data_IF_338779427282
#
_entry.id   IF_338779427282
#
_cell.length_a   1.000
_cell.length_b   1.000
_cell.length_c   1.000
_cell.angle_alpha   90.00
_cell.angle_beta   90.00
_cell.angle_gamma   90.00
#
_symmetry.space_group_name_H-M   'P 1'
#
loop_
_entity.id
_entity.type
_entity.pdbx_description
1 polymer ?
#
# COMPACT_ATOMS: atom_id res chain seq x y z
N UNK A 1 -9.59 -43.59 -8.56
CA UNK A 1 -9.06 -44.83 -8.20
C UNK A 1 -10.31 -45.92 -9.57
N UNK A 2 -11.69 -45.62 -9.64
CA UNK A 2 -12.09 -45.98 -10.93
C UNK A 2 -11.88 -46.26 -12.09
N UNK A 3 -11.40 -44.71 -12.48
CA UNK A 3 -10.70 -44.67 -14.33
C UNK A 3 -9.61 -45.23 -14.39
N UNK A 4 -8.76 -45.51 -13.47
CA UNK A 4 -7.21 -46.12 -13.59
C UNK A 4 -7.77 -47.79 -13.58
N UNK A 5 -8.76 -48.59 -12.75
CA UNK A 5 -9.39 -49.95 -13.42
C UNK A 5 -9.91 -49.91 -14.98
N UNK A 6 -10.64 -49.35 -14.89
CA UNK A 6 -11.22 -49.05 -16.28
C UNK A 6 -9.89 -49.35 -17.61
N UNK A 7 -8.91 -48.34 -17.07
CA UNK A 7 -8.13 -47.95 -18.03
C UNK A 7 -6.91 -49.54 -18.19
N UNK A 8 -6.95 -50.16 -17.24
CA UNK A 8 -6.35 -51.26 -16.97
C UNK A 8 -6.98 -52.22 -17.45
N UNK A 9 -8.34 -52.45 -17.65
CA UNK A 9 -9.44 -53.53 -18.34
C UNK A 9 -9.67 -53.03 -19.69
N UNK A 10 -9.13 -51.92 -20.12
CA UNK A 10 -8.79 -51.38 -21.64
C UNK A 10 -7.35 -51.72 -22.55
N UNK A 11 -6.60 -51.54 -21.17
CA UNK A 11 -5.31 -51.95 -21.43
C UNK A 11 -4.99 -53.80 -22.04
N UNK A 12 -5.92 -54.38 -21.27
CA UNK A 12 -5.27 -55.68 -21.15
C UNK A 12 -6.82 -56.25 -22.44
N UNK A 13 -8.04 -55.80 -22.77
CA UNK A 13 -8.74 -56.29 -23.80
C UNK A 13 -7.64 -55.21 -25.11
N UNK A 14 -7.12 -54.34 -24.94
CA UNK A 14 -6.25 -54.02 -26.44
C UNK A 14 -4.99 -55.04 -26.06
N UNK A 15 -4.99 -55.41 -25.44
CA UNK A 15 -4.04 -56.48 -25.68
C UNK A 15 -3.75 -58.16 -26.43
N UNK A 16 -5.46 -58.17 -25.74
CA UNK A 16 -6.10 -59.28 -26.61
C UNK A 16 -6.58 -59.53 -27.82
N UNK A 17 -6.72 -58.03 -28.48
CA UNK A 17 -7.39 -57.82 -29.63
C UNK A 17 -5.82 -57.59 -30.28
N UNK A 18 -4.91 -57.33 -29.85
CA UNK A 18 -3.61 -57.27 -30.45
C UNK A 18 -3.06 -58.58 -30.73
N UNK A 19 -3.25 -59.68 -29.81
CA UNK A 19 -3.08 -61.35 -29.65
C UNK A 19 -3.65 -61.91 -30.80
N UNK A 20 -5.10 -61.53 -30.83
CA UNK A 20 -6.08 -62.13 -31.67
C UNK A 20 -5.58 -61.60 -33.39
N UNK A 21 -5.48 -60.38 -33.65
CA UNK A 21 -4.98 -59.71 -35.02
C UNK A 21 -4.14 -60.50 -35.13
N UNK A 22 -3.55 -60.60 -34.55
CA UNK A 22 -1.44 -61.35 -35.14
C UNK A 22 -2.21 -62.91 -35.28
N UNK A 23 -3.19 -63.56 -34.00
CA UNK A 23 -2.98 -65.06 -34.73
C UNK A 23 -3.62 -65.20 -35.74
N UNK A 24 -4.80 -64.00 -36.66
CA UNK A 24 -5.28 -64.80 -37.41
C UNK A 24 -4.57 -65.29 -39.27
N UNK A 25 -5.47 -66.60 -39.51
CA UNK A 25 -4.61 -67.03 -40.75
C UNK A 25 -4.55 -66.34 -41.88
N UNK A 26 -5.39 -64.73 -41.61
CA UNK A 26 -5.48 -63.80 -43.08
C UNK A 26 -4.60 -63.40 -43.31
N UNK A 27 -3.90 -63.17 -44.30
CA UNK A 27 -3.12 -62.26 -45.06
C UNK A 27 -2.97 -60.91 -45.16
N UNK A 28 -3.61 -60.50 -44.34
CA UNK A 28 -4.33 -58.69 -44.63
C UNK A 28 -3.22 -58.21 -43.83
N UNK A 29 -2.01 -57.59 -44.70
CA UNK A 29 -1.07 -56.82 -44.49
C UNK A 29 -1.47 -55.66 -43.13
N UNK A 30 -2.44 -54.89 -43.85
CA UNK A 30 -2.72 -53.94 -43.24
C UNK A 30 -3.15 -53.74 -41.68
N UNK A 31 -4.02 -55.04 -41.75
CA UNK A 31 -4.83 -55.69 -40.20
C UNK A 31 -3.51 -56.08 -39.41
N UNK A 32 -2.52 -56.89 -40.35
CA UNK A 32 -1.34 -57.59 -39.39
C UNK A 32 -0.93 -56.22 -39.06
N UNK A 33 -0.15 -55.01 -39.53
CA UNK A 33 0.29 -53.85 -38.76
C UNK A 33 -0.29 -53.47 -38.04
N UNK A 34 -1.25 -53.26 -37.24
CA UNK A 34 -2.32 -52.79 -36.10
C UNK A 34 -1.83 -54.12 -34.93
N UNK A 35 -1.56 -55.15 -34.86
CA UNK A 35 -1.29 -56.40 -34.00
C UNK A 35 -0.29 -55.55 -33.10
N UNK A 36 1.01 -55.62 -33.96
CA UNK A 36 1.98 -55.61 -32.75
C UNK A 36 2.12 -53.99 -32.21
N UNK A 37 1.33 -52.50 -32.79
CA UNK A 37 1.01 -51.53 -32.07
C UNK A 37 0.29 -51.60 -30.98
N UNK A 38 -1.07 -52.33 -31.37
CA UNK A 38 -2.15 -52.77 -30.31
C UNK A 38 -1.29 -53.09 -28.72
N UNK A 39 -1.04 -54.31 -29.58
CA UNK A 39 0.61 -54.80 -27.91
C UNK A 39 1.14 -53.91 -27.51
N UNK A 40 1.55 -53.08 -28.55
CA UNK A 40 2.98 -52.02 -27.75
C UNK A 40 1.92 -51.32 -26.84
N UNK A 41 1.13 -50.49 -27.45
CA UNK A 41 0.28 -49.50 -26.42
C UNK A 41 -0.37 -50.15 -25.24
N UNK A 42 -0.64 -51.36 -25.25
CA UNK A 42 -1.18 -52.07 -23.79
C UNK A 42 -0.15 -51.81 -22.80
N UNK A 43 0.88 -52.19 -23.08
CA UNK A 43 1.94 -52.57 -22.38
C UNK A 43 2.00 -51.10 -21.62
N UNK A 44 2.64 -49.79 -22.65
CA UNK A 44 2.80 -48.82 -22.39
C UNK A 44 1.67 -48.26 -21.50
N UNK A 45 0.28 -48.43 -21.59
CA UNK A 45 -0.67 -47.97 -20.75
C UNK A 45 -1.10 -48.90 -19.60
N UNK A 46 -0.38 -50.34 -19.37
CA UNK A 46 -0.67 -50.49 -18.22
C UNK A 46 0.36 -49.97 -17.07
N UNK A 47 1.74 -49.91 -17.95
CA UNK A 47 2.92 -49.23 -16.85
C UNK A 47 2.33 -47.58 -16.61
N UNK A 48 1.81 -47.12 -17.42
CA UNK A 48 1.69 -45.72 -17.00
C UNK A 48 0.15 -45.61 -16.13
N UNK A 49 -0.50 -46.64 -16.14
CA UNK A 49 -1.60 -46.68 -15.29
C UNK A 49 -0.89 -46.64 -13.56
N UNK A 50 0.10 -48.14 -13.51
CA UNK A 50 0.52 -48.23 -12.53
C UNK A 50 1.57 -47.65 -12.01
N UNK A 51 2.21 -46.65 -13.06
CA UNK A 51 3.05 -45.80 -12.50
C UNK A 51 2.42 -44.10 -11.83
N UNK A 52 1.23 -43.82 -12.27
CA UNK A 52 0.91 -42.72 -11.90
C UNK A 52 0.88 -42.01 -10.64
N UNK A 53 0.79 -42.66 -9.72
CA UNK A 53 0.55 -42.47 -8.12
C UNK A 53 2.16 -41.84 -8.02
N UNK A 54 3.13 -42.65 -8.74
CA UNK A 54 4.62 -42.08 -8.53
C UNK A 54 5.12 -41.37 -9.40
N UNK A 55 4.35 -41.08 -10.41
CA UNK A 55 4.37 -39.58 -11.27
C UNK A 55 3.65 -38.57 -10.62
N UNK A 56 2.31 -38.66 -9.83
CA UNK A 56 2.40 -37.61 -9.27
C UNK A 56 3.22 -36.94 -7.65
N UNK A 57 3.85 -37.98 -7.73
CA UNK A 57 4.47 -37.73 -6.22
C UNK A 57 5.72 -36.80 -6.84
N UNK A 58 6.61 -37.74 -8.08
CA UNK A 58 7.48 -37.11 -8.47
C UNK A 58 7.07 -35.22 -8.90
N UNK A 59 6.20 -35.11 -9.58
CA UNK A 59 5.67 -33.65 -10.04
C UNK A 59 5.32 -32.93 -8.51
N UNK A 60 4.94 -33.35 -7.65
CA UNK A 60 4.88 -32.88 -6.14
C UNK A 60 5.99 -32.60 -5.29
N UNK A 61 7.06 -33.33 -5.40
CA UNK A 61 8.31 -32.99 -5.43
C UNK A 61 8.97 -31.70 -5.86
N UNK A 62 9.04 -32.05 -7.51
CA UNK A 62 9.71 -30.94 -8.53
C UNK A 62 8.87 -29.42 -7.99
N UNK A 63 7.59 -29.58 -7.95
CA UNK A 63 6.66 -28.42 -8.14
C UNK A 63 7.32 -27.91 -6.42
N UNK A 64 7.52 -28.13 -5.31
CA UNK A 64 7.90 -28.24 -3.85
C UNK A 64 9.44 -28.11 -4.07
N UNK A 65 10.85 -28.30 -4.62
CA UNK A 65 11.96 -28.20 -4.84
C UNK A 65 11.52 -26.66 -5.37
N UNK A 66 11.26 -25.83 -6.35
CA UNK A 66 11.46 -24.64 -7.11
C UNK A 66 10.19 -24.11 -6.02
N UNK A 67 10.06 -24.07 -5.33
CA UNK A 67 9.31 -23.27 -4.14
C UNK A 67 8.14 -22.86 -4.57
N UNK A 68 7.27 -23.88 -5.17
CA UNK A 68 6.04 -23.67 -5.43
C UNK A 68 4.82 -24.27 -4.31
N UNK A 69 4.11 -23.57 -3.97
CA UNK A 69 3.34 -23.96 -3.02
C UNK A 69 1.91 -23.33 -3.23
N UNK A 70 0.46 -24.85 -3.61
CA UNK A 70 -0.64 -24.67 -3.90
C UNK A 70 -1.68 -24.21 -2.65
N UNK A 71 -1.40 -23.99 -1.32
CA UNK A 71 -1.76 -23.33 -0.16
C UNK A 71 -1.45 -21.81 -0.22
N UNK A 72 -0.17 -21.48 -0.62
CA UNK A 72 0.43 -19.99 -0.63
C UNK A 72 -0.51 -19.22 -1.88
N UNK A 73 -0.53 -20.08 -3.14
CA UNK A 73 -1.47 -19.59 -4.20
C UNK A 73 -2.49 -19.25 -4.32
N UNK A 74 -3.41 -20.33 -4.12
CA UNK A 74 -4.41 -20.24 -3.49
C UNK A 74 -5.26 -19.34 -2.48
N UNK A 75 -4.70 -19.14 -1.43
CA UNK A 75 -4.37 -18.14 -0.63
C UNK A 75 -4.29 -16.55 -0.95
N UNK A 76 -3.61 -16.73 -1.64
CA UNK A 76 -2.89 -15.33 -2.68
C UNK A 76 -4.04 -14.43 -3.20
N UNK A 77 -4.30 -15.82 -4.56
CA UNK A 77 -5.31 -15.41 -5.33
C UNK A 77 -6.16 -14.92 -4.58
N UNK A 78 -6.86 -15.64 -3.56
CA UNK A 78 -8.24 -15.27 -2.61
C UNK A 78 -8.60 -13.83 -2.31
N UNK A 79 -6.72 -13.61 -1.91
CA UNK A 79 -7.29 -12.24 -1.26
C UNK A 79 -7.19 -11.39 -2.23
N UNK A 80 -6.86 -11.41 -3.43
CA UNK A 80 -6.53 -10.59 -4.34
C UNK A 80 -8.17 -10.36 -5.22
N UNK A 81 -8.42 -11.26 -5.20
CA UNK A 81 -9.90 -11.16 -5.62
C UNK A 81 -10.48 -10.63 -4.89
N UNK A 82 -10.60 -10.71 -3.23
CA UNK A 82 -11.55 -10.06 -2.76
C UNK A 82 -11.06 -8.50 -2.07
N UNK A 83 -9.67 -8.35 -2.27
CA UNK A 83 -9.79 -6.61 -2.30
C UNK A 83 -9.94 -5.88 -3.66
N UNK A 84 -10.13 -6.62 -5.00
CA UNK A 84 -10.71 -6.02 -5.78
C UNK A 84 -11.88 -5.57 -6.02
N UNK A 85 -12.73 -6.79 -5.19
CA UNK A 85 -14.50 -6.72 -5.50
C UNK A 85 -14.21 -5.51 -4.46
N UNK A 86 -13.86 -5.62 -3.52
CA UNK A 86 -13.96 -4.25 -2.27
C UNK A 86 -13.57 -2.95 -2.67
N UNK A 87 -12.69 -2.88 -3.65
CA UNK A 87 -12.58 -1.43 -4.37
C UNK A 87 -13.62 -1.63 -5.25
N UNK A 88 -13.87 -2.11 -6.22
CA UNK A 88 -14.84 -2.07 -7.38
C UNK A 88 -16.04 -1.48 -6.77
N UNK A 89 -16.40 -2.48 -5.50
CA UNK A 89 -17.62 -1.61 -4.81
C UNK A 89 -17.48 -0.16 -4.44
N UNK A 90 -16.61 -0.30 -3.56
CA UNK A 90 -16.45 0.84 -3.00
C UNK A 90 -16.32 2.72 -3.92
N UNK A 91 -16.02 2.15 -5.01
CA UNK A 91 -15.95 2.76 -6.17
C UNK A 91 -17.40 2.91 -6.74
N UNK A 92 -18.21 1.81 -6.78
CA UNK A 92 -19.50 1.89 -7.35
C UNK A 92 -20.19 2.53 -6.57
N UNK A 93 -20.39 2.68 -4.85
CA UNK A 93 -21.31 3.41 -4.12
C UNK A 93 -20.64 4.75 -4.44
N UNK A 94 -19.25 5.26 -4.40
CA UNK A 94 -18.62 6.57 -4.71
C UNK A 94 -19.60 7.08 -6.04
N UNK A 95 -19.44 6.73 -7.15
CA UNK A 95 -20.00 6.97 -8.33
C UNK A 95 -21.52 7.53 -8.51
N UNK A 96 -22.54 6.25 -7.54
CA UNK A 96 -23.45 6.12 -7.13
C UNK A 96 -24.19 7.62 -6.31
N UNK A 97 -23.53 7.81 -5.06
CA UNK A 97 -23.36 9.25 -4.00
C UNK A 97 -23.41 10.21 -4.82
N UNK A 98 -22.08 10.51 -5.65
CA UNK A 98 -21.68 11.85 -6.15
C UNK A 98 -21.87 12.01 -7.80
N UNK A 99 -23.13 11.01 -8.42
CA UNK A 99 -23.33 11.13 -9.88
C UNK A 99 -24.86 12.36 -9.80
N UNK A 100 -25.60 12.51 -8.14
CA UNK A 100 -26.20 13.34 -8.27
C UNK A 100 -25.89 14.53 -7.85
N UNK A 101 -24.54 14.82 -7.26
CA UNK A 101 -24.14 16.43 -7.45
C UNK A 101 -23.14 16.86 -8.83
N UNK A 102 -22.88 15.88 -8.97
CA UNK A 102 -21.57 15.78 -10.65
C UNK A 102 -21.96 15.07 -11.42
N UNK A 103 -22.89 15.76 -12.68
CA UNK A 103 -23.12 14.81 -13.55
C UNK A 103 -21.75 14.89 -14.15
N UNK A 104 -21.47 13.36 -15.02
CA UNK A 104 -20.20 13.09 -15.35
C UNK A 104 -19.10 12.58 -14.63
N UNK A 105 -19.25 12.78 -13.07
CA UNK A 105 -18.76 11.97 -12.66
C UNK A 105 -18.48 10.32 -12.74
N UNK A 106 -19.49 9.36 -13.07
CA UNK A 106 -19.89 7.87 -13.11
C UNK A 106 -19.30 7.86 -14.30
N UNK A 107 -18.66 8.88 -15.71
CA UNK A 107 -17.84 8.63 -16.84
C UNK A 107 -16.40 8.51 -16.29
N UNK A 108 -16.00 9.01 -15.23
CA UNK A 108 -14.45 9.11 -14.91
C UNK A 108 -14.52 7.79 -13.85
N UNK A 109 -15.23 7.65 -13.21
CA UNK A 109 -15.16 6.52 -12.21
C UNK A 109 -14.70 4.82 -13.07
N UNK A 110 -16.23 4.83 -14.51
CA UNK A 110 -16.06 3.58 -14.88
C UNK A 110 -14.97 3.46 -15.67
N UNK A 111 -14.31 4.79 -16.23
CA UNK A 111 -12.41 4.65 -16.97
C UNK A 111 -11.78 3.95 -15.96
N UNK A 112 -11.88 4.05 -14.51
CA UNK A 112 -10.73 3.95 -13.38
C UNK A 112 -11.45 1.88 -12.86
N UNK A 113 -12.63 1.78 -13.18
CA UNK A 113 -13.36 0.87 -12.79
C UNK A 113 -13.00 -0.50 -13.66
N UNK A 114 -13.16 -0.19 -15.05
CA UNK A 114 -13.23 -1.14 -16.05
C UNK A 114 -11.85 -2.47 -16.00
N UNK A 115 -10.45 -1.67 -16.22
CA UNK A 115 -9.79 -2.37 -16.07
C UNK A 115 -9.39 -3.04 -14.48
N UNK A 116 -10.13 -2.93 -13.31
CA UNK A 116 -9.92 -3.22 -12.41
C UNK A 116 -10.91 -4.86 -12.44
N UNK A 117 -12.33 -4.58 -13.11
CA UNK A 117 -13.43 -5.75 -13.39
C UNK A 117 -12.62 -6.41 -14.18
N UNK A 118 -11.50 -5.73 -15.62
CA UNK A 118 -11.17 -6.95 -16.62
C UNK A 118 -10.01 -7.42 -15.82
N UNK A 119 -9.10 -7.14 -14.53
CA UNK A 119 -8.00 -7.54 -13.85
C UNK A 119 -9.03 -9.13 -12.75
N UNK A 120 -10.09 -8.54 -12.42
CA UNK A 120 -10.69 -9.29 -11.38
C UNK A 120 -11.56 -10.67 -12.17
N UNK A 121 -12.36 -10.23 -13.07
CA UNK A 121 -12.48 -11.49 -13.60
C UNK A 121 -11.57 -12.52 -14.67
N UNK A 122 -10.10 -11.67 -15.12
CA UNK A 122 -9.32 -12.82 -15.05
C UNK A 122 -8.92 -13.61 -13.74
N UNK A 123 -8.47 -12.96 -12.60
CA UNK A 123 -8.29 -13.85 -11.54
C UNK A 123 -9.49 -14.75 -11.01
N UNK A 124 -10.92 -14.61 -11.17
CA UNK A 124 -11.38 -15.76 -11.32
C UNK A 124 -11.20 -16.87 -11.68
N UNK A 125 -11.31 -16.62 -13.16
CA UNK A 125 -11.20 -17.66 -14.43
C UNK A 125 -9.92 -18.22 -13.55
N UNK A 126 -8.68 -17.50 -13.69
CA UNK A 126 -7.50 -18.20 -12.84
C UNK A 126 -7.87 -18.78 -11.84
N UNK A 127 -8.26 -18.75 -11.04
CA UNK A 127 -8.47 -19.33 -9.61
C UNK A 127 -9.49 -20.26 -9.53
N UNK A 128 -10.49 -20.76 -10.76
CA UNK A 128 -11.66 -21.66 -10.90
C UNK A 128 -10.40 -22.62 -11.48
N UNK A 129 -9.98 -22.20 -12.35
CA UNK A 129 -8.85 -23.19 -13.41
C UNK A 129 -8.13 -24.17 -12.12
N UNK A 130 -7.39 -23.06 -11.54
CA UNK A 130 -6.69 -23.43 -10.44
C UNK A 130 -6.71 -24.69 -9.56
N UNK A 131 -8.56 -24.29 -8.96
CA UNK A 131 -8.85 -25.27 -7.94
C UNK A 131 -9.31 -26.36 -8.66
N UNK A 132 -9.92 -26.37 -9.69
CA UNK A 132 -9.87 -26.99 -10.37
C UNK A 132 -8.66 -28.26 -10.73
N UNK A 133 -7.66 -27.81 -11.36
CA UNK A 133 -6.67 -28.68 -11.41
C UNK A 133 -5.99 -29.20 -10.02
N UNK A 134 -5.87 -28.47 -8.64
CA UNK A 134 -5.90 -28.85 -7.66
C UNK A 134 -6.24 -29.94 -7.06
N UNK A 135 -7.43 -29.84 -6.94
CA UNK A 135 -8.44 -30.99 -6.79
C UNK A 135 -8.49 -31.91 -7.79
N UNK A 136 -8.55 -31.47 -8.71
CA UNK A 136 -8.64 -32.22 -9.60
C UNK A 136 -7.27 -33.42 -10.37
N UNK A 137 -6.29 -33.30 -10.20
CA UNK A 137 -5.10 -33.53 -11.22
C UNK A 137 -4.83 -35.31 -11.24
N UNK A 138 -5.82 -36.15 -9.96
CA UNK A 138 -5.80 -37.33 -10.13
C UNK A 138 -6.97 -37.99 -11.13
N UNK A 139 -8.18 -36.61 -11.21
CA UNK A 139 -8.98 -37.43 -11.91
C UNK A 139 -9.03 -37.05 -13.02
N UNK A 140 -8.35 -35.89 -13.46
CA UNK A 140 -7.87 -35.31 -14.86
C UNK A 140 -7.11 -36.17 -15.73
N UNK A 141 -5.96 -36.59 -14.83
CA UNK A 141 -4.64 -37.65 -15.25
C UNK A 141 -5.09 -39.07 -15.50
N UNK A 142 -6.12 -39.53 -14.59
CA UNK A 142 -6.62 -40.61 -14.74
C UNK A 142 -7.15 -41.07 -15.86
N UNK A 143 -8.13 -40.00 -16.27
CA UNK A 143 -9.26 -39.62 -17.40
C UNK A 143 -8.27 -39.58 -18.86
N UNK A 144 -7.35 -38.52 -18.61
CA UNK A 144 -6.45 -38.79 -19.47
C UNK A 144 -5.92 -40.06 -20.29
N UNK A 145 -5.68 -40.90 -18.96
CA UNK A 145 -4.71 -42.32 -19.11
C UNK A 145 -6.04 -43.22 -19.83
N UNK A 146 -7.42 -43.06 -19.06
CA UNK A 146 -8.59 -43.56 -19.29
C UNK A 146 -8.82 -44.04 -21.21
N UNK A 147 -8.72 -42.52 -21.84
CA UNK A 147 -8.68 -42.07 -22.92
C UNK A 147 -7.49 -42.45 -23.88
N UNK A 148 -6.50 -42.51 -23.27
CA UNK A 148 -5.37 -43.32 -23.83
C UNK A 148 -5.49 -44.81 -24.03
N UNK A 149 -6.21 -44.96 -23.51
CA UNK A 149 -6.15 -46.49 -23.05
C UNK A 149 -7.00 -47.40 -24.40
N UNK A 150 -8.34 -46.22 -25.09
CA UNK A 150 -9.31 -46.82 -25.87
C UNK A 150 -8.25 -47.45 -27.22
N UNK A 151 -8.82 -48.68 -27.70
CA UNK A 151 -8.00 -49.17 -28.47
C UNK A 151 -8.07 -48.65 -29.37
N UNK A 152 -7.04 -49.09 -30.52
CA UNK A 152 -6.87 -48.58 -31.99
C UNK A 152 -6.74 -47.12 -31.94
N UNK A 153 -6.09 -46.68 -30.77
CA UNK A 153 -5.64 -45.10 -30.91
C UNK A 153 -6.85 -44.00 -30.92
N UNK A 154 -8.10 -44.11 -30.81
CA UNK A 154 -9.12 -43.25 -31.41
C UNK A 154 -9.14 -41.99 -30.83
N UNK A 155 -8.93 -42.12 -29.15
CA UNK A 155 -8.77 -41.08 -28.03
C UNK A 155 -7.49 -41.08 -28.11
N UNK A 156 -6.52 -41.34 -28.34
CA UNK A 156 -4.73 -41.25 -27.99
C UNK A 156 -4.35 -40.06 -27.90
N UNK A 157 -4.57 -38.87 -28.59
CA UNK A 157 -4.31 -37.61 -28.59
C UNK A 157 -4.87 -36.51 -27.49
N UNK A 158 -6.26 -37.19 -27.28
CA UNK A 158 -7.10 -35.94 -26.05
C UNK A 158 -6.41 -36.61 -25.26
N UNK A 159 -6.33 -37.85 -24.84
CA UNK A 159 -5.48 -38.46 -23.59
C UNK A 159 -4.94 -37.73 -23.02
N UNK A 160 -3.65 -37.84 -24.01
CA UNK A 160 -2.22 -37.24 -23.52
C UNK A 160 -2.39 -36.02 -23.31
N UNK A 161 -3.36 -35.12 -24.20
CA UNK A 161 -3.16 -33.49 -23.87
C UNK A 161 -3.55 -33.72 -22.57
N UNK A 162 -4.80 -34.27 -22.32
CA UNK A 162 -5.75 -34.15 -20.75
C UNK A 162 -4.38 -34.47 -19.69
N UNK A 163 -3.79 -36.09 -19.75
CA UNK A 163 -2.34 -36.24 -18.94
C UNK A 163 -1.58 -35.06 -18.52
N UNK A 164 -1.03 -34.82 -20.04
CA UNK A 164 0.12 -32.95 -19.33
C UNK A 164 -0.11 -31.95 -19.66
N UNK A 165 -1.63 -31.59 -19.81
CA UNK A 165 -2.25 -30.52 -19.21
C UNK A 165 -2.70 -30.41 -17.61
N UNK A 166 -2.89 -31.80 -17.14
CA UNK A 166 -2.98 -31.41 -15.67
C UNK A 166 -1.71 -31.99 -14.32
N UNK A 167 -0.30 -32.39 -15.44
CA UNK A 167 0.53 -32.85 -14.89
C UNK A 167 0.85 -31.45 -14.96
N UNK A 168 1.72 -30.67 -15.98
CA UNK A 168 2.17 -29.30 -16.08
C UNK A 168 1.43 -27.91 -15.39
N UNK A 169 0.13 -27.80 -15.46
CA UNK A 169 -0.47 -27.07 -14.56
C UNK A 169 -0.38 -26.98 -12.93
N UNK A 170 -0.48 -28.54 -13.16
CA UNK A 170 -0.10 -28.78 -11.18
C UNK A 170 1.58 -28.68 -10.60
N UNK A 171 2.32 -28.42 -11.68
CA UNK A 171 3.59 -27.90 -11.13
C UNK A 171 3.52 -26.07 -11.47
N UNK A 172 3.09 -25.77 -12.55
CA UNK A 172 3.44 -24.62 -12.32
C UNK A 172 2.41 -23.80 -12.09
N UNK A 173 1.01 -24.08 -11.64
CA UNK A 173 0.12 -22.43 -11.40
C UNK A 173 0.82 -22.35 -9.92
N UNK A 174 1.40 -23.08 -9.19
CA UNK A 174 1.45 -22.64 -8.25
C UNK A 174 2.99 -21.54 -7.93
N UNK A 175 3.82 -21.46 -8.94
CA UNK A 175 4.62 -20.47 -9.42
C UNK A 175 4.55 -18.96 -10.19
N UNK A 176 3.29 -19.04 -10.27
CA UNK A 176 3.02 -18.11 -10.89
C UNK A 176 3.05 -16.83 -9.74
N UNK A 177 3.11 -16.74 -9.02
CA UNK A 177 3.23 -15.83 -7.92
C UNK A 177 5.01 -15.55 -8.04
N UNK A 178 6.02 -16.91 -8.01
CA UNK A 178 7.32 -15.98 -8.15
C UNK A 178 7.23 -15.70 -9.15
N UNK A 179 6.91 -16.44 -10.47
CA UNK A 179 7.16 -15.47 -11.55
C UNK A 179 6.93 -14.44 -12.16
N UNK A 180 5.54 -14.00 -11.38
CA UNK A 180 5.35 -12.01 -11.28
C UNK A 180 6.33 -11.30 -10.87
N UNK A 181 6.51 -12.04 -9.50
CA UNK A 181 7.83 -11.09 -8.99
C UNK A 181 9.03 -10.84 -9.49
N UNK A 182 9.16 -11.84 -10.48
CA UNK A 182 10.38 -11.79 -11.31
C UNK A 182 10.51 -10.76 -12.39
N UNK A 183 9.07 -10.88 -13.34
CA UNK A 183 8.71 -9.78 -14.30
C UNK A 183 8.70 -8.84 -13.68
N UNK A 184 7.58 -8.37 -12.65
CA UNK A 184 7.28 -6.55 -12.38
C UNK A 184 8.57 -6.35 -11.24
N UNK A 185 9.35 -7.17 -10.42
CA UNK A 185 10.34 -6.91 -9.55
C UNK A 185 11.53 -6.78 -10.22
N UNK A 186 12.35 -6.05 -11.23
CA UNK A 186 13.44 -6.74 -11.53
C UNK A 186 14.43 -6.10 -9.68
N UNK A 187 15.10 -6.73 -9.84
CA UNK A 187 16.39 -7.05 -8.41
C UNK A 187 17.15 -5.96 -8.38
N UNK A 188 17.18 -4.93 -9.68
CA UNK A 188 17.98 -3.92 -9.96
C UNK A 188 16.96 -2.31 -9.27
N UNK A 189 16.29 -2.44 -9.21
CA UNK A 189 14.94 -1.42 -8.98
C UNK A 189 14.40 -1.55 -8.05
N UNK A 190 14.50 -1.76 -6.75
CA UNK A 190 13.17 -1.88 -5.74
C UNK A 190 12.47 -0.93 -5.79
N UNK A 191 11.23 -0.92 -5.79
CA UNK A 191 10.23 0.09 -6.06
C UNK A 191 10.46 1.59 -5.06
N UNK A 192 10.82 2.52 -6.06
CA UNK A 192 11.66 3.54 -5.71
C UNK A 192 10.72 4.81 -4.77
N UNK A 193 9.39 3.92 -4.73
CA UNK A 193 8.17 5.41 -4.13
C UNK A 193 8.02 4.70 -2.94
N UNK A 194 8.78 5.53 -1.50
CA UNK A 194 8.93 5.04 -0.27
C UNK A 194 7.77 5.88 -0.18
N UNK A 195 6.23 5.03 0.63
CA UNK A 195 5.06 6.13 1.30
C UNK A 195 5.95 6.29 2.85
N UNK A 196 6.54 7.49 2.65
CA UNK A 196 6.79 7.78 4.35
C UNK A 196 5.66 8.71 4.94
N UNK A 197 5.24 8.35 6.05
CA UNK A 197 4.05 8.65 6.73
C UNK A 197 5.12 8.90 8.68
N UNK A 198 4.16 9.79 8.59
CA UNK A 198 4.47 10.34 10.28
C UNK A 198 3.40 11.29 11.12
N UNK A 199 3.31 10.61 12.33
CA UNK A 199 3.07 12.13 13.25
C UNK A 199 3.55 13.06 13.78
N UNK A 200 3.05 14.24 13.88
CA UNK A 200 3.80 15.28 14.67
C UNK A 200 3.17 15.55 15.68
N UNK A 201 3.95 15.77 17.16
CA UNK A 201 3.98 16.41 18.02
C UNK A 201 4.71 17.36 18.58
N UNK A 202 4.35 17.81 19.79
CA UNK A 202 5.38 19.16 20.05
C UNK A 202 6.14 18.51 20.83
N UNK A 203 6.73 19.71 21.81
CA UNK A 203 7.93 18.80 23.12
C UNK A 203 6.91 18.68 24.14
N UNK A 204 5.91 18.61 23.89
CA UNK A 204 4.63 18.19 25.45
C UNK A 204 4.12 16.79 24.84
N UNK A 205 4.85 16.70 23.81
CA UNK A 205 3.96 14.91 23.25
C UNK A 205 2.96 14.84 22.78
N UNK A 206 2.28 16.04 23.01
CA UNK A 206 1.11 16.61 22.25
C UNK A 206 0.56 16.86 20.95
N UNK A 207 -0.41 16.18 20.07
CA UNK A 207 -0.47 16.27 18.53
C UNK A 207 -0.57 17.05 18.06
N UNK A 208 0.20 18.20 16.97
CA UNK A 208 -0.10 19.23 16.11
C UNK A 208 -1.53 18.86 15.12
N UNK A 209 -2.41 19.56 15.11
CA UNK A 209 -3.23 18.74 14.13
C UNK A 209 -3.33 19.77 12.70
N UNK A 210 -3.07 20.58 12.88
CA UNK A 210 -3.06 21.90 11.13
C UNK A 210 -1.34 22.07 11.35
N UNK A 211 -1.13 22.73 10.18
CA UNK A 211 0.32 23.19 9.42
C UNK A 211 0.72 22.23 8.76
N UNK A 212 2.61 22.84 8.33
CA UNK A 212 2.65 22.50 7.18
C UNK A 212 4.38 21.45 7.33
N UNK A 213 4.40 20.87 6.94
CA UNK A 213 5.75 20.30 7.14
C UNK A 213 6.37 19.78 5.61
N UNK A 214 7.80 20.61 6.01
CA UNK A 214 8.75 20.33 4.63
C UNK A 214 10.54 19.83 4.73
N UNK A 215 10.61 19.36 3.81
CA UNK A 215 12.03 18.64 3.75
C UNK A 215 12.81 19.13 3.29
N UNK A 216 14.15 19.35 3.76
CA UNK A 216 15.53 19.96 3.54
C UNK A 216 16.33 19.47 2.82
N UNK A 217 16.66 18.85 1.39
CA UNK A 217 17.89 18.01 0.94
C UNK A 217 19.16 19.18 0.75
N UNK A 218 20.09 18.60 1.30
CA UNK A 218 21.05 19.40 1.50
C UNK A 218 21.60 20.93 0.84
N UNK A 219 21.20 21.76 1.77
CA UNK A 219 21.55 23.13 1.58
C UNK A 219 20.81 24.03 0.52
N UNK A 220 20.22 23.33 -0.13
CA UNK A 220 19.24 24.37 -1.33
C UNK A 220 17.66 23.74 -1.58
N UNK A 221 17.51 22.68 -1.63
CA UNK A 221 16.45 22.06 -2.70
C UNK A 221 15.63 21.40 -0.86
N UNK A 222 14.38 22.58 -1.53
CA UNK A 222 13.03 22.33 -0.48
C UNK A 222 11.83 22.20 -0.74
N UNK A 223 11.47 20.85 -0.49
CA UNK A 223 10.34 20.32 -0.85
C UNK A 223 8.95 20.31 0.31
N UNK A 224 8.16 20.94 0.29
CA UNK A 224 7.35 21.50 1.00
C UNK A 224 6.58 23.04 0.48
N UNK A 225 5.40 23.26 1.10
CA UNK A 225 4.73 22.86 2.27
C UNK A 225 3.90 22.23 1.79
N UNK A 226 3.68 20.71 2.51
CA UNK A 226 2.58 19.94 2.93
C UNK A 226 1.82 19.80 3.91
N UNK A 227 0.89 20.15 3.88
CA UNK A 227 -0.15 19.81 4.51
C UNK A 227 -0.21 18.82 5.61
N UNK A 228 -0.93 18.83 7.05
CA UNK A 228 -0.96 18.30 7.98
C UNK A 228 -2.29 16.88 7.58
N UNK A 229 -2.71 15.78 8.12
CA UNK A 229 -4.45 15.39 8.22
C UNK A 229 -4.29 14.80 9.37
N UNK A 230 -5.01 15.67 10.25
CA UNK A 230 -4.95 14.95 11.29
C UNK A 230 -3.85 14.61 12.59
N UNK A 231 -2.57 15.48 12.42
CA UNK A 231 -1.95 15.32 13.24
C UNK A 231 -0.85 14.52 12.15
N UNK A 232 -1.17 13.56 10.71
CA UNK A 232 -0.41 13.11 10.30
C UNK A 232 0.07 13.57 9.17
N UNK A 233 1.56 13.08 8.29
CA UNK A 233 1.77 13.66 6.90
C UNK A 233 1.78 12.59 6.12
N UNK A 234 1.56 12.34 4.92
CA UNK A 234 1.97 11.37 4.01
C UNK A 234 2.70 11.70 2.96
N UNK A 235 4.26 11.55 2.62
CA UNK A 235 4.45 11.75 1.40
C UNK A 235 5.14 10.92 0.54
N UNK A 236 4.50 11.11 -0.82
CA UNK A 236 4.49 9.93 -1.97
C UNK A 236 5.98 10.91 -2.50
N UNK A 237 7.03 10.24 -2.84
CA UNK A 237 7.70 11.05 -3.51
C UNK A 237 8.52 9.53 -4.50
N UNK A 238 8.80 10.18 -5.58
CA UNK A 238 9.50 9.75 -6.61
C UNK A 238 11.10 10.19 -7.10
N UNK A 239 11.39 11.08 -5.93
CA UNK A 239 12.64 11.87 -5.55
C UNK A 239 13.43 10.93 -5.25
N UNK A 240 14.97 10.36 -5.76
CA UNK A 240 15.27 9.32 -5.31
C UNK A 240 16.63 10.17 -4.68
N UNK A 241 16.86 11.69 -4.76
CA UNK A 241 17.78 12.50 -4.17
C UNK A 241 17.22 12.59 -2.42
N UNK A 242 15.76 12.33 -2.71
CA UNK A 242 15.41 12.51 -0.86
C UNK A 242 15.73 11.53 0.06
N UNK A 243 16.27 9.84 -0.77
CA UNK A 243 16.15 8.88 0.05
C UNK A 243 18.03 8.41 -0.34
N UNK A 244 18.67 9.29 -0.77
CA UNK A 244 20.34 9.14 -0.97
C UNK A 244 20.99 10.24 -0.19
N UNK A 245 20.19 11.47 0.20
CA UNK A 245 21.11 12.65 0.80
C UNK A 245 20.42 13.01 2.48
N UNK A 246 21.21 14.12 3.06
CA UNK A 246 21.13 14.35 4.48
C UNK A 246 19.79 15.25 4.19
N UNK A 247 18.89 14.64 4.84
CA UNK A 247 17.59 15.33 5.54
C UNK A 247 17.24 15.92 6.78
N UNK A 248 16.95 17.19 6.68
CA UNK A 248 16.04 17.95 7.46
C UNK A 248 14.87 17.98 7.61
N UNK A 249 13.90 18.23 8.73
CA UNK A 249 12.65 17.97 8.51
C UNK A 249 11.98 19.43 9.48
N UNK A 250 11.46 20.28 8.66
CA UNK A 250 11.09 21.53 9.38
C UNK A 250 9.77 21.82 9.51
N UNK A 251 9.02 22.48 10.34
CA UNK A 251 7.66 22.38 10.53
C UNK A 251 6.84 24.00 10.16
N UNK A 252 6.57 24.34 9.56
CA UNK A 252 5.93 25.69 8.61
C UNK A 252 5.06 26.22 9.68
N UNK A 253 4.36 26.95 10.03
CA UNK A 253 3.32 27.38 10.69
C UNK A 253 3.38 28.84 11.02
N UNK A 254 2.15 29.74 10.56
CA UNK A 254 2.12 31.28 10.50
C UNK A 254 3.55 32.30 10.30
N UNK A 255 4.02 31.70 9.38
CA UNK A 255 5.35 32.87 9.23
C UNK A 255 6.38 32.62 9.69
N UNK A 256 6.34 31.06 10.89
CA UNK A 256 7.68 30.39 11.28
C UNK A 256 8.06 29.00 10.27
N UNK A 257 9.17 28.72 10.81
CA UNK A 257 9.73 27.48 10.66
C UNK A 257 10.37 26.96 11.93
N UNK A 258 9.69 26.27 12.17
CA UNK A 258 10.24 25.41 13.11
C UNK A 258 11.58 24.13 13.23
N UNK A 259 12.32 24.00 14.01
CA UNK A 259 13.22 23.06 14.11
C UNK A 259 12.55 21.47 14.71
N UNK A 260 12.50 20.34 13.61
CA UNK A 260 12.34 19.46 14.61
C UNK A 260 13.51 18.71 15.60
N UNK A 261 12.87 17.43 15.61
CA UNK A 261 14.06 16.28 15.99
C UNK A 261 14.97 16.10 15.34
N UNK A 262 14.37 15.82 13.89
CA UNK A 262 15.13 15.16 12.52
C UNK A 262 15.83 16.38 11.52
N UNK A 263 17.19 16.73 11.79
CA UNK A 263 18.20 17.10 11.73
C UNK A 263 19.64 16.79 10.72
N UNK A 264 20.04 16.72 9.53
CA UNK A 264 20.94 16.30 9.05
C UNK A 264 21.19 14.64 9.14
N UNK A 265 19.76 14.09 8.70
CA UNK A 265 19.63 12.63 8.56
C UNK A 265 19.55 12.13 7.62
N UNK A 266 20.68 10.54 6.91
CA UNK A 266 19.59 9.54 5.84
C UNK A 266 18.68 9.67 6.16
N UNK A 267 18.00 9.48 5.40
CA UNK A 267 16.30 9.13 5.21
C UNK A 267 16.35 7.28 4.76
N UNK A 268 17.37 6.68 4.16
CA UNK A 268 17.47 5.25 3.90
C UNK A 268 17.54 4.49 5.29
N UNK A 269 18.64 5.15 6.06
CA UNK A 269 18.61 4.41 7.18
C UNK A 269 17.80 4.14 8.14
N UNK A 270 17.06 5.45 8.22
CA UNK A 270 15.49 5.23 8.97
C UNK A 270 14.75 4.41 8.20
N UNK A 271 14.50 4.46 7.17
CA UNK A 271 13.47 3.66 6.39
C UNK A 271 13.37 2.07 6.18
N UNK A 272 14.92 1.60 6.06
CA UNK A 272 15.41 0.29 5.89
C UNK A 272 15.35 -0.42 7.55
N UNK A 273 15.17 0.17 8.72
CA UNK A 273 15.37 -0.30 9.74
C UNK A 273 13.88 -0.45 10.48
N UNK A 274 12.80 0.01 9.72
CA UNK A 274 11.62 0.82 10.17
C UNK A 274 10.99 -0.56 9.25
N UNK A 275 11.03 -0.73 7.59
CA UNK A 275 10.66 -1.50 6.61
C UNK A 275 10.18 -3.12 7.70
N UNK A 276 8.51 -2.65 8.20
CA UNK A 276 8.27 -4.23 8.36
C UNK A 276 8.42 -5.23 7.11
N UNK A 277 8.90 -6.16 7.09
CA UNK A 277 9.52 -7.25 6.25
C UNK A 277 7.96 -7.77 5.33
N UNK A 278 6.74 -8.05 6.55
CA UNK A 278 5.69 -8.25 6.30
C UNK A 278 4.71 -7.68 5.24
N UNK A 279 5.44 -6.75 5.37
CA UNK A 279 4.06 -5.60 4.66
C UNK A 279 5.01 -5.33 3.27
N UNK A 280 4.43 -6.12 2.08
CA UNK A 280 4.26 -5.77 0.59
C UNK A 280 4.19 -3.96 0.15
N UNK A 281 4.39 -3.36 0.81
CA UNK A 281 4.40 -2.00 0.94
C UNK A 281 6.01 -1.01 1.32
N UNK A 282 6.61 -0.62 0.88
CA UNK A 282 7.63 0.42 1.20
C UNK A 282 6.99 1.39 1.86
N UNK A 283 6.59 1.14 3.03
CA UNK A 283 6.21 2.41 3.95
C UNK A 283 6.98 2.30 5.21
N UNK A 284 7.50 3.34 5.23
CA UNK A 284 8.71 4.14 5.94
C UNK A 284 7.58 4.96 7.32
N UNK A 285 7.92 4.55 8.42
CA UNK A 285 7.54 5.58 9.33
C UNK A 285 8.48 6.13 10.06
N UNK A 286 8.10 8.21 10.09
CA UNK A 286 9.39 8.74 10.84
C UNK A 286 7.97 9.54 11.94
N UNK A 287 7.90 9.34 12.29
CA UNK A 287 7.27 10.57 13.97
C UNK A 287 8.66 11.72 14.11
N UNK A 288 7.81 12.69 14.24
CA UNK A 288 8.50 14.27 13.83
C UNK A 288 7.99 14.75 15.69
N UNK A 289 9.02 15.68 15.95
CA UNK A 289 8.41 16.17 16.97
C UNK A 289 9.16 17.88 16.82
N UNK A 290 8.30 18.44 16.98
CA UNK A 290 8.71 20.00 16.65
C UNK A 290 8.97 20.88 17.84
N UNK A 291 10.55 21.44 18.05
CA UNK A 291 10.89 21.94 18.98
C UNK A 291 10.26 23.84 18.95
N UNK A 292 9.74 23.85 20.56
CA UNK A 292 9.95 25.32 20.81
C UNK A 292 8.12 25.71 20.92
N UNK A 293 7.50 25.16 19.60
CA UNK A 293 6.19 25.37 18.99
C UNK A 293 5.09 24.42 20.28
N UNK A 294 3.66 25.16 20.73
CA UNK A 294 2.99 24.63 21.61
C UNK A 294 2.16 23.92 20.89
N UNK A 295 1.31 25.23 20.04
CA UNK A 295 -0.03 24.79 19.57
C UNK A 295 -0.51 25.48 18.23
N UNK A 296 -0.51 24.96 17.38
CA UNK A 296 -0.85 25.51 16.04
C UNK A 296 -2.39 25.04 15.66
N UNK A 297 -3.39 25.94 15.41
CA UNK A 297 -4.73 26.30 14.76
C UNK A 297 -5.29 27.64 13.85
N UNK A 298 -5.72 27.26 12.55
CA UNK A 298 -6.72 28.08 11.98
C UNK A 298 -5.50 29.34 11.72
N UNK A 299 -4.19 29.83 11.36
CA UNK A 299 -3.47 30.66 11.64
C UNK A 299 -2.87 31.28 12.86
N UNK A 300 -3.22 30.75 14.17
CA UNK A 300 -2.74 30.90 15.21
C UNK A 300 -1.67 30.10 15.66
N UNK A 301 0.01 30.62 16.06
CA UNK A 301 1.01 29.50 16.47
C UNK A 301 1.44 30.40 17.67
N UNK A 302 1.22 29.43 18.37
CA UNK A 302 1.81 29.63 20.27
C UNK A 302 2.81 28.72 20.21
N UNK A 303 4.26 29.52 20.70
CA UNK A 303 5.67 28.91 20.65
C UNK A 303 6.30 29.64 21.92
N UNK A 304 7.04 28.78 22.32
CA UNK A 304 7.95 29.59 23.71
C UNK A 304 8.99 29.37 23.78
N UNK A 305 9.56 30.10 24.00
CA UNK A 305 11.23 29.30 24.52
C UNK A 305 11.20 30.76 25.56
N UNK A 306 12.33 30.04 26.92
CA UNK A 306 13.09 28.55 26.78
C UNK A 306 11.72 27.90 27.07
N UNK A 307 12.22 26.44 27.52
CA UNK A 307 10.54 25.25 27.78
C UNK A 307 10.38 25.68 28.49
N UNK A 308 9.04 25.61 29.05
CA UNK A 308 8.45 25.71 30.36
C UNK A 308 8.55 24.39 30.76
N UNK A 309 8.20 24.53 32.44
CA UNK A 309 8.07 23.01 32.93
C UNK A 309 6.95 22.43 32.37
N UNK A 310 5.72 23.01 32.33
CA UNK A 310 4.48 22.64 32.40
C UNK A 310 3.37 23.23 31.62
N UNK A 311 2.76 23.27 30.21
CA UNK A 311 1.90 23.55 30.02
C UNK A 311 0.53 23.35 29.70
N UNK A 312 -0.48 23.57 30.20
CA UNK A 312 -2.14 23.34 30.33
C UNK A 312 -2.52 24.22 29.27
N UNK A 313 -3.44 24.26 27.88
CA UNK A 313 -4.10 25.31 27.44
C UNK A 313 -5.58 25.04 27.58
N UNK A 314 -6.33 25.06 28.11
CA UNK A 314 -7.65 25.31 28.91
C UNK A 314 -8.65 25.86 27.51
N UNK A 315 -8.32 26.82 26.78
CA UNK A 315 -9.20 26.89 25.54
C UNK A 315 -8.46 27.24 24.41
N UNK A 316 -8.43 26.82 23.61
CA UNK A 316 -8.15 27.65 22.25
C UNK A 316 -8.98 27.61 21.13
N UNK A 317 -9.39 28.78 20.75
CA UNK A 317 -10.37 28.57 20.14
C UNK A 317 -10.25 30.63 19.29
N UNK A 318 -10.77 30.74 18.00
CA UNK A 318 -10.84 31.68 17.11
C UNK A 318 -11.01 33.08 17.92
N UNK A 319 -11.67 33.33 19.57
CA UNK A 319 -11.92 34.50 19.75
C UNK A 319 -11.05 34.17 21.07
N UNK A 320 -10.69 33.49 21.71
CA UNK A 320 -10.27 33.14 22.96
C UNK A 320 -8.91 32.28 23.07
N UNK A 321 -8.14 32.57 23.67
CA UNK A 321 -7.09 31.79 24.39
C UNK A 321 -6.94 31.86 25.60
N UNK A 322 -6.56 30.43 26.30
CA UNK A 322 -6.59 30.60 28.04
C UNK A 322 -5.49 28.98 28.12
N UNK A 323 -4.56 30.02 28.90
CA UNK A 323 -3.51 28.86 29.61
C UNK A 323 -3.01 28.78 30.62
N UNK A 324 -2.82 27.60 31.82
CA UNK A 324 -1.84 28.18 32.52
C UNK A 324 -0.04 27.49 32.52
N UNK A 325 0.94 28.14 32.15
CA UNK A 325 2.06 28.42 31.91
C UNK A 325 2.92 27.87 34.15
N UNK A 326 3.81 27.17 33.54
CA UNK A 326 4.65 27.26 35.35
C UNK A 326 6.06 27.26 34.11
N UNK A 327 6.75 28.16 34.76
CA UNK A 327 8.16 28.40 34.53
C UNK A 327 9.66 28.28 35.61
N UNK A 328 10.25 27.92 35.36
CA UNK A 328 11.72 28.34 36.25
C UNK A 328 12.06 29.85 35.97
N UNK A 329 12.33 29.68 34.84
CA UNK A 329 13.29 31.16 34.39
C UNK A 329 12.46 32.12 33.82
N UNK A 330 12.81 33.05 33.53
CA UNK A 330 12.04 34.13 32.75
C UNK A 330 11.89 33.36 30.87
N UNK A 331 10.91 33.52 30.59
CA UNK A 331 10.48 32.91 29.90
C UNK A 331 9.64 33.87 28.55
N UNK A 332 9.77 33.72 27.50
CA UNK A 332 9.09 34.78 26.24
C UNK A 332 8.22 33.72 25.62
N UNK A 333 6.76 33.70 25.37
CA UNK A 333 5.87 33.46 24.82
C UNK A 333 5.33 34.47 23.67
N UNK A 334 5.47 33.95 22.78
CA UNK A 334 5.67 33.98 20.77
C UNK A 334 3.67 34.11 20.79
N UNK A 335 3.24 34.85 20.30
CA UNK A 335 1.83 34.90 20.05
C UNK A 335 2.12 35.26 18.22
N UNK A 336 1.87 34.48 17.34
CA UNK A 336 1.74 34.28 15.74
C UNK A 336 0.60 34.38 14.90
N UNK A 337 0.12 35.55 14.68
CA UNK A 337 -1.36 35.63 14.24
C UNK A 337 -1.12 36.16 13.16
N UNK A 338 -2.55 35.26 11.90
CA UNK A 338 -2.47 35.79 10.55
C UNK A 338 -3.10 37.35 11.04
N UNK A 339 -2.96 38.04 9.56
CA UNK A 339 -3.78 39.26 9.73
C UNK A 339 -5.32 39.53 9.60
N UNK A 340 -6.53 37.94 9.97
CA UNK A 340 -7.24 38.12 10.15
C UNK A 340 -7.93 38.49 11.72
N UNK A 341 -6.53 38.10 12.76
CA UNK A 341 -6.68 38.67 14.11
C UNK A 341 -6.61 39.81 14.45
N UNK A 342 -7.41 40.44 15.36
CA UNK A 342 -6.83 41.97 16.15
C UNK A 342 -7.04 41.29 17.57
N UNK A 343 -5.55 41.03 18.45
CA UNK A 343 -5.68 41.32 19.63
C UNK A 343 -6.49 42.16 20.15
N UNK A 344 -7.58 42.02 21.14
CA UNK A 344 -8.12 42.86 22.06
C UNK A 344 -7.84 43.10 23.58
N UNK A 345 -6.89 42.48 23.60
CA UNK A 345 -6.55 41.93 25.07
C UNK A 345 -5.68 41.35 25.52
N UNK A 346 -4.83 41.16 26.25
CA UNK A 346 -3.66 39.98 26.44
C UNK A 346 -3.61 40.21 28.51
N UNK A 347 -3.96 39.11 29.21
CA UNK A 347 -3.96 39.39 30.56
C UNK A 347 -3.38 37.81 30.88
N UNK A 348 -2.62 38.65 31.94
CA UNK A 348 -1.42 37.71 32.96
C UNK A 348 -1.77 38.01 34.80
N UNK A 349 -2.41 36.90 34.54
CA UNK A 349 -2.68 36.50 36.27
C UNK A 349 -3.84 37.64 36.67
N UNK A 350 -4.89 37.98 35.53
CA UNK A 350 -5.94 39.09 35.90
C UNK A 350 -5.56 40.64 35.79
N UNK A 351 -3.86 41.10 35.12
CA UNK A 351 -3.28 41.61 34.95
C UNK A 351 -2.77 42.12 33.55
N UNK A 352 -4.19 43.37 32.90
CA UNK A 352 -4.36 43.63 31.43
C UNK A 352 -2.42 44.38 31.55
N UNK A 353 -2.07 43.74 30.05
CA UNK A 353 -0.85 44.54 29.26
C UNK A 353 -1.35 45.88 28.95
N UNK A 354 -0.73 46.81 29.43
CA UNK A 354 -0.75 47.82 28.50
C UNK A 354 -0.55 48.04 27.34
N UNK A 355 -0.89 48.74 26.04
CA UNK A 355 -0.53 48.89 24.74
C UNK A 355 0.02 47.87 23.59
N UNK A 356 -0.84 46.87 23.90
CA UNK A 356 -0.73 45.64 22.83
C UNK A 356 -0.11 46.18 21.55
N UNK A 357 0.36 46.86 20.70
CA UNK A 357 1.08 47.49 19.57
C UNK A 357 2.39 47.52 20.15
N UNK A 358 3.00 47.72 21.84
CA UNK A 358 4.00 47.61 21.77
C UNK A 358 4.91 46.08 22.12
N UNK A 359 3.74 45.35 22.05
CA UNK A 359 4.10 43.65 21.81
C UNK A 359 4.63 43.48 21.23
N UNK A 360 4.38 43.94 19.65
CA UNK A 360 4.46 43.26 18.36
C UNK A 360 6.11 43.19 18.48
N UNK A 361 6.39 42.12 18.02
CA UNK A 361 7.80 41.86 17.79
C UNK A 361 8.34 42.41 16.65
N UNK A 362 7.49 41.60 15.13
CA UNK A 362 7.53 41.66 13.78
C UNK A 362 6.23 41.46 12.93
N UNK A 363 5.81 41.80 11.80
CA UNK A 363 5.31 41.29 11.07
C UNK A 363 6.32 40.58 10.04
N UNK A 364 5.07 39.78 9.00
CA UNK A 364 5.82 38.51 8.22
C UNK A 364 4.55 38.22 7.42
N UNK A 365 5.61 37.71 6.26
CA UNK A 365 4.56 37.89 5.07
C UNK A 365 5.03 35.49 4.60
N UNK A 366 4.28 35.08 4.74
CA UNK A 366 4.09 33.70 4.43
C UNK A 366 3.31 33.20 3.53
N UNK A 367 4.03 32.61 2.33
CA UNK A 367 2.89 31.86 1.55
C UNK A 367 1.81 32.74 0.90
N UNK A 368 1.26 33.99 0.98
CA UNK A 368 0.57 35.08 0.62
C UNK A 368 -0.15 35.07 1.42
N UNK A 369 0.03 34.98 2.46
CA UNK A 369 -0.53 35.86 4.20
C UNK A 369 0.65 36.43 4.61
N UNK A 370 -0.18 37.39 5.07
CA UNK A 370 0.37 38.34 6.20
C UNK A 370 0.15 37.92 7.62
N UNK A 371 0.64 38.57 8.40
CA UNK A 371 0.53 38.60 9.83
C UNK A 371 1.87 39.51 10.92
N UNK A 372 1.17 39.11 11.78
CA UNK A 372 2.12 40.44 13.24
C UNK A 372 2.30 38.50 14.28
N UNK A 373 3.67 39.05 14.93
CA UNK A 373 4.39 38.04 16.13
C UNK A 373 4.12 39.10 17.05
N UNK A 374 3.27 38.40 18.28
CA UNK A 374 3.32 39.22 19.49
C UNK A 374 4.75 38.72 20.70
N UNK A 375 5.16 39.35 21.14
CA UNK A 375 6.06 38.64 22.51
C UNK A 375 5.40 39.12 23.43
N UNK A 376 5.57 38.32 24.59
CA UNK A 376 4.99 38.37 25.85
C UNK A 376 6.23 37.81 26.79
N UNK A 377 6.10 38.55 27.78
CA UNK A 377 7.62 37.99 28.92
C UNK A 377 6.84 37.66 29.65
N UNK A 378 7.12 36.54 30.28
CA UNK A 378 6.91 35.70 31.56
C UNK A 378 7.51 35.67 32.55
N UNK A 379 7.62 36.44 33.54
CA UNK A 379 8.40 36.11 35.00
C UNK A 379 8.23 34.59 34.94
N UNK A 380 9.54 34.23 35.93
CA UNK A 380 9.79 32.62 36.63
C UNK A 380 8.54 32.74 37.73
N UNK A 381 7.58 31.65 37.39
CA UNK A 381 6.30 31.02 38.55
C UNK A 381 5.79 30.55 37.79
N UNK A 382 4.23 30.52 38.30
CA UNK A 382 2.70 29.98 37.46
C UNK A 382 2.26 30.49 37.28
N UNK A 383 1.75 30.86 36.00
CA UNK A 383 0.96 32.35 35.38
C UNK A 383 -0.43 31.56 34.71
N UNK A 384 -1.08 32.31 34.76
CA UNK A 384 -2.16 32.54 33.98
C UNK A 384 -2.48 33.19 32.68
N UNK A 385 -2.60 32.92 31.34
CA UNK A 385 -2.62 33.74 30.91
C UNK A 385 -3.82 33.57 29.98
N UNK A 386 -4.49 34.93 29.53
CA UNK A 386 -5.45 34.61 28.54
C UNK A 386 -5.62 35.96 27.39
N UNK A 387 -5.72 35.26 26.48
CA UNK A 387 -5.82 36.35 24.99
C UNK A 387 -6.94 36.38 24.12
N UNK A 388 -7.68 37.64 24.07
CA UNK A 388 -8.76 37.79 23.40
C UNK A 388 -8.58 38.38 22.07
N UNK A 389 -9.19 37.46 20.98
CA UNK A 389 -8.64 38.14 19.56
C UNK A 389 -10.06 38.11 18.84
N UNK A 390 -10.14 39.54 18.13
CA UNK A 390 -11.37 39.68 17.28
C UNK A 390 -11.00 38.84 16.31
N UNK A 391 -11.97 37.92 15.09
CA UNK A 391 -11.76 37.33 14.45
C UNK A 391 -12.48 37.46 13.02
N UNK A 392 -11.89 38.30 11.82
CA UNK A 392 -12.42 38.34 10.84
C UNK A 392 -12.84 37.66 9.78
N UNK A 393 -13.94 36.99 8.83
CA UNK A 393 -14.55 35.88 7.92
C UNK A 393 -13.57 36.30 6.87
N UNK A 394 -13.22 37.19 6.41
CA UNK A 394 -13.05 38.08 5.15
C UNK A 394 -11.65 37.43 4.58
N UNK A 395 -10.82 36.97 5.00
CA UNK A 395 -9.60 36.79 4.50
C UNK A 395 -9.58 35.14 4.80
N UNK A 396 -8.04 34.25 4.04
CA UNK A 396 -7.98 32.79 4.04
C UNK A 396 -6.70 32.94 5.43
N UNK A 397 -7.00 31.83 6.28
CA UNK A 397 -6.08 31.68 7.27
C UNK A 397 -5.02 30.56 7.12
N UNK A 398 -5.10 30.28 5.99
CA UNK A 398 -3.99 28.92 5.65
C UNK A 398 -3.13 29.39 4.24
N UNK A 399 -1.79 29.02 3.91
CA UNK A 399 -1.79 29.19 2.72
C UNK A 399 -2.87 28.83 1.57
N UNK A 400 -2.33 29.58 0.60
CA UNK A 400 -3.47 28.93 -0.65
C UNK A 400 -2.88 27.83 -1.33
N UNK A 401 -4.24 26.93 -1.80
CA UNK A 401 -3.87 25.64 -2.37
C UNK A 401 -2.69 25.67 -3.47
N UNK A 402 -2.49 26.37 -4.14
CA UNK A 402 -1.53 26.47 -5.24
C UNK A 402 -0.08 26.17 -4.57
N UNK A 403 -0.15 27.43 -3.92
CA UNK A 403 1.68 26.56 -2.49
C UNK A 403 1.65 25.18 -3.03
N UNK A 404 0.89 24.53 -1.96
CA UNK A 404 0.79 23.36 -1.74
C UNK A 404 0.72 22.13 -3.12
N UNK A 405 0.12 22.85 -4.28
CA UNK A 405 -0.19 22.10 -5.24
C UNK A 405 1.11 22.18 -5.71
N UNK A 406 1.69 23.66 -6.22
CA UNK A 406 3.56 23.35 -6.44
C UNK A 406 4.33 22.41 -6.18
N UNK A 407 4.76 22.85 -4.09
CA UNK A 407 5.34 21.48 -3.91
C UNK A 407 4.92 19.85 -4.07
N UNK A 408 3.53 19.70 -4.31
CA UNK A 408 3.08 18.52 -4.99
C UNK A 408 3.73 17.94 -6.24
N UNK A 409 3.68 18.93 -7.22
CA UNK A 409 4.38 18.49 -8.24
C UNK A 409 5.96 18.93 -8.23
N UNK A 410 6.61 18.94 -6.98
CA UNK A 410 7.83 18.94 -7.12
C UNK A 410 8.50 17.67 -6.55
N UNK A 411 7.62 16.60 -6.18
CA UNK A 411 7.64 15.06 -5.72
C UNK A 411 7.35 14.23 -6.68
#
# INVERSE_FOLDING_TARGET
MYFLLIAYYLSILTFYLGVLIYALPIPLTGLKKWAPRLLTDAFFIAILTLSLGTIINVADYIRTLIGGSWENFLLQTKITIVFRTVIVFLFSIIGNLFSKFLPGINRLITLIINPILASLYSNMLLYSIATMIYRGVWLISSLGIVLMAIPFRIARNAGAFLFSFALVFYIALPLYPSFYRILIYSPSTPLEIPIIYGSIVNEFNQPITSGYIGFEINTNEYIGPLPLYSNNYILLTTNTKLMSSLVSIYFDAAGHQFYTNISNIDLHNICIQNINRETYLNICRIDVMVKGLIAYSNGIALHIAPKPNNIIIDVFSKENIKMHIDTQVDTQLYVSLTSMYDVEEITIDNTTLNSIDNLILYQWYWYNLMGRTYVVDISQGQHVIEIKMKYSDEITSEPSEAYTYNAIQQL
#
